data_IF_148017891361
#
_entry.id   IF_148017891361
#
_cell.length_a   1.000
_cell.length_b   1.000
_cell.length_c   1.000
_cell.angle_alpha   90.00
_cell.angle_beta   90.00
_cell.angle_gamma   90.00
#
_symmetry.space_group_name_H-M   'P 1'
#
loop_
_entity.id
_entity.type
_entity.pdbx_description
1 polymer ?
#
# COMPACT_ATOMS: atom_id res chain seq x y z
N UNK A 1 16.14 -15.26 -4.26
CA UNK A 1 14.58 -14.70 -5.09
C UNK A 1 13.33 -14.99 -4.00
N UNK A 2 12.82 -13.99 -4.39
CA UNK A 2 11.62 -13.87 -3.19
C UNK A 2 10.45 -14.80 -4.14
N UNK A 3 10.57 -16.10 -3.04
CA UNK A 3 9.30 -17.00 -3.73
C UNK A 3 7.68 -17.17 -3.37
N UNK A 4 7.17 -15.70 -2.50
CA UNK A 4 6.25 -15.29 -2.64
C UNK A 4 6.22 -13.79 -2.99
N UNK A 5 5.02 -13.07 -3.08
CA UNK A 5 4.72 -11.48 -4.01
C UNK A 5 2.96 -10.99 -3.43
N UNK A 6 3.47 -10.24 -2.73
CA UNK A 6 1.84 -9.90 -2.63
C UNK A 6 1.82 -8.79 -3.70
N UNK A 7 0.71 -9.53 -4.76
CA UNK A 7 -0.02 -8.55 -4.97
C UNK A 7 -1.05 -7.83 -5.22
N UNK A 8 -1.09 -6.33 -5.94
CA UNK A 8 -2.35 -5.46 -5.07
C UNK A 8 -3.04 -5.01 -6.69
N UNK A 9 -4.46 -4.72 -6.90
CA UNK A 9 -5.21 -4.65 -7.87
C UNK A 9 -6.34 -3.49 -7.30
N UNK A 10 -5.82 -2.79 -8.58
CA UNK A 10 -6.20 -1.62 -7.97
C UNK A 10 -7.40 -1.73 -9.24
N UNK A 11 -8.88 -1.97 -8.39
CA UNK A 11 -10.24 -2.35 -9.80
C UNK A 11 -10.91 -1.25 -8.93
N UNK A 12 -12.26 -1.05 -9.73
CA UNK A 12 -13.38 -0.05 -9.58
C UNK A 12 -13.26 1.08 -9.21
N UNK A 13 -13.27 1.78 -8.27
CA UNK A 13 -13.57 3.34 -8.13
C UNK A 13 -11.29 3.13 -8.09
N UNK A 14 -11.12 2.70 -8.01
CA UNK A 14 -9.66 2.79 -8.04
C UNK A 14 -8.96 2.23 -9.36
N UNK A 15 -9.38 1.85 -10.36
CA UNK A 15 -8.92 1.75 -11.67
C UNK A 15 -8.38 2.89 -12.16
N UNK A 16 -7.20 2.63 -12.89
CA UNK A 16 -6.26 3.54 -13.16
C UNK A 16 -5.38 4.38 -12.44
N UNK A 17 -5.48 4.08 -10.85
CA UNK A 17 -4.22 4.68 -10.04
C UNK A 17 -3.76 3.90 -8.95
N UNK A 18 -3.33 3.03 -10.16
CA UNK A 18 -1.98 1.64 -9.66
C UNK A 18 -0.59 2.80 -9.49
N UNK A 19 -0.23 3.03 -10.94
CA UNK A 19 0.93 3.90 -10.82
C UNK A 19 1.24 4.81 -9.65
N UNK A 20 -0.14 6.02 -10.01
CA UNK A 20 -0.20 6.89 -8.46
C UNK A 20 0.29 6.55 -6.99
N UNK A 21 -0.22 5.25 -6.76
CA UNK A 21 -0.56 4.54 -5.94
C UNK A 21 1.20 3.96 -5.32
N UNK A 22 2.16 3.31 -6.41
CA UNK A 22 3.07 3.12 -6.25
C UNK A 22 3.81 3.98 -6.22
N UNK A 23 3.94 5.02 -6.67
CA UNK A 23 4.53 6.03 -6.68
C UNK A 23 4.62 6.81 -5.05
N UNK A 24 3.23 7.22 -4.61
CA UNK A 24 2.92 7.76 -3.42
C UNK A 24 3.88 6.26 -2.12
N UNK A 25 3.70 5.42 -2.65
CA UNK A 25 4.04 4.09 -1.57
C UNK A 25 5.86 3.75 -1.30
N UNK A 26 6.06 4.02 -2.30
CA UNK A 26 7.62 3.84 -2.77
C UNK A 26 8.70 5.16 -1.98
N UNK A 27 7.89 6.77 -2.81
CA UNK A 27 8.26 7.89 -2.16
C UNK A 27 8.27 7.85 -0.34
N UNK A 28 7.80 6.89 0.14
CA UNK A 28 7.86 6.95 1.64
C UNK A 28 8.53 6.03 2.86
N UNK A 29 9.27 5.24 1.97
CA UNK A 29 10.05 4.19 2.56
C UNK A 29 11.80 4.31 1.90
N UNK A 30 12.45 4.49 2.58
CA UNK A 30 13.74 4.19 1.95
C UNK A 30 14.15 2.76 1.29
N UNK A 31 15.02 2.90 0.49
CA UNK A 31 15.19 1.42 -0.51
C UNK A 31 13.99 0.58 -0.91
N UNK A 32 13.09 1.89 -1.35
CA UNK A 32 11.35 1.38 -2.47
C UNK A 32 12.50 2.22 -3.70
N UNK A 33 11.62 1.54 -4.96
CA UNK A 33 12.12 1.72 -5.80
C UNK A 33 10.81 1.02 -7.01
N UNK A 34 10.31 1.67 -8.17
CA UNK A 34 9.42 0.90 -9.04
C UNK A 34 10.89 0.49 -9.86
N UNK A 35 10.42 -0.82 -10.21
CA UNK A 35 11.67 -1.70 -10.68
C UNK A 35 10.97 -1.99 -11.93
N UNK A 36 9.89 -2.65 -12.60
CA UNK A 36 9.29 -2.13 -13.86
C UNK A 36 8.29 -1.71 -13.46
N UNK A 37 7.33 -1.10 -15.14
CA UNK A 37 5.92 -0.96 -15.06
C UNK A 37 5.96 -0.92 -16.32
N UNK A 38 4.53 -1.64 -17.14
CA UNK A 38 4.12 -1.71 -18.00
C UNK A 38 2.55 -1.56 -18.07
N UNK A 39 2.32 -0.38 -19.60
CA UNK A 39 0.96 -0.02 -19.46
C UNK A 39 0.17 -0.98 -20.50
N UNK A 40 -1.24 -0.94 -20.47
CA UNK A 40 -2.14 -1.55 -21.53
C UNK A 40 -1.91 -0.85 -22.53
N UNK A 41 -2.46 -1.00 -24.24
CA UNK A 41 -2.40 -0.50 -25.38
C UNK A 41 -4.01 -0.57 -25.74
N UNK A 42 -4.18 0.32 -26.54
CA UNK A 42 -5.20 0.21 -27.13
C UNK A 42 -5.54 -1.09 -27.79
N UNK A 43 -7.10 -1.36 -27.26
CA UNK A 43 -7.57 -2.31 -27.41
C UNK A 43 -7.21 -3.55 -26.77
N UNK A 44 -6.20 -3.64 -25.33
CA UNK A 44 -6.20 -4.53 -25.12
C UNK A 44 -7.01 -4.82 -23.69
N UNK A 45 -7.39 -6.62 -24.03
CA UNK A 45 -8.69 -6.12 -23.05
C UNK A 45 -8.18 -6.99 -21.54
N UNK A 46 -9.24 -6.20 -20.55
CA UNK A 46 -8.73 -6.09 -19.45
C UNK A 46 -8.37 -4.25 -18.77
N UNK A 47 -8.10 -3.68 -19.22
CA UNK A 47 -7.70 -2.80 -19.14
C UNK A 47 -7.96 -1.43 -19.98
N UNK A 48 -7.42 -0.48 -19.85
CA UNK A 48 -7.41 1.12 -21.18
C UNK A 48 -5.95 1.25 -20.86
N UNK A 49 -5.86 2.02 -22.47
CA UNK A 49 -4.50 2.77 -22.40
C UNK A 49 -4.11 3.76 -21.75
N UNK A 50 -3.04 3.66 -20.78
CA UNK A 50 -2.19 4.50 -20.28
C UNK A 50 -2.38 3.68 -18.51
N UNK A 51 -3.41 2.94 -18.48
CA UNK A 51 -3.59 2.17 -17.46
C UNK A 51 -2.43 0.93 -17.33
N UNK A 52 -1.85 0.53 -16.48
CA UNK A 52 -0.94 -0.40 -15.55
C UNK A 52 -1.46 -1.70 -15.63
N UNK A 53 -0.46 -2.36 -16.75
CA UNK A 53 -0.87 -3.70 -17.17
C UNK A 53 -0.21 -4.48 -16.26
N UNK A 54 0.84 -4.14 -16.24
CA UNK A 54 1.71 -4.71 -14.33
C UNK A 54 2.75 -4.04 -13.93
N UNK A 55 2.98 -3.82 -12.80
CA UNK A 55 4.30 -3.23 -12.37
C UNK A 55 4.54 -3.82 -11.20
N UNK A 56 6.08 -3.99 -10.62
CA UNK A 56 6.93 -4.67 -9.70
C UNK A 56 7.65 -3.35 -9.34
N UNK A 57 7.67 -3.19 -8.16
CA UNK A 57 8.02 -2.31 -6.64
C UNK A 57 8.61 -3.17 -5.59
N UNK A 58 9.24 -2.27 -4.97
CA UNK A 58 9.57 -2.55 -3.73
C UNK A 58 9.29 -1.50 -2.67
N UNK A 59 8.76 -2.23 -1.65
CA UNK A 59 8.86 -1.48 -0.14
C UNK A 59 9.74 -1.72 0.51
N UNK A 60 10.86 -0.63 0.87
CA UNK A 60 12.19 -1.01 1.91
C UNK A 60 12.46 -2.79 1.66
N UNK A 61 13.01 -3.12 -0.06
CA UNK A 61 13.49 -3.70 -0.48
C UNK A 61 12.68 -5.12 -0.76
N UNK A 62 11.07 -5.17 0.03
CA UNK A 62 10.43 -6.27 -0.20
C UNK A 62 9.81 -5.97 -1.53
N UNK A 63 9.60 -7.00 -2.33
CA UNK A 63 9.08 -6.59 -3.78
C UNK A 63 7.50 -7.17 -3.65
N UNK A 64 6.42 -6.28 -4.15
CA UNK A 64 5.44 -6.28 -4.45
C UNK A 64 4.88 -6.52 -5.73
N UNK A 65 4.25 -6.57 -6.57
CA UNK A 65 3.14 -6.19 -7.60
C UNK A 65 1.82 -5.96 -7.88
N UNK A 66 1.89 -4.67 -8.77
CA UNK A 66 0.10 -4.27 -8.56
C UNK A 66 0.16 -4.29 -10.49
N UNK A 67 -1.71 -4.01 -10.82
CA UNK A 67 -2.14 -3.89 -12.02
C UNK A 67 -3.28 -3.52 -11.46
N UNK A 68 -4.03 -2.44 -12.74
CA UNK A 68 -4.81 -2.11 -12.94
C UNK A 68 -6.10 -2.72 -13.74
N UNK A 69 -7.10 -3.31 -13.30
CA UNK A 69 -8.09 -3.95 -13.80
C UNK A 69 -9.32 -3.63 -13.60
N UNK A 70 -10.03 -3.78 -14.85
CA UNK A 70 -11.72 -3.41 -14.83
C UNK A 70 -12.33 -4.79 -15.10
N UNK A 71 -13.37 -4.59 -14.84
CA UNK A 71 -14.85 -5.78 -14.70
C UNK A 71 -14.70 -6.36 -13.28
N UNK A 72 -14.07 -5.90 -12.29
CA UNK A 72 -14.08 -6.21 -11.27
C UNK A 72 -15.21 -5.53 -9.90
N UNK A 73 -16.22 -5.94 -8.99
CA UNK A 73 -16.45 -5.82 -8.20
C UNK A 73 -16.09 -5.59 -6.50
N UNK A 74 -15.13 -5.85 -6.38
CA UNK A 74 -14.98 -5.76 -5.00
C UNK A 74 -13.42 -4.84 -4.96
N UNK A 75 -12.86 -4.74 -3.58
CA UNK A 75 -11.94 -3.52 -3.67
C UNK A 75 -11.35 -4.18 -2.03
N UNK A 76 -10.06 -3.34 -1.69
CA UNK A 76 -9.38 -3.49 -0.64
C UNK A 76 -9.94 -3.20 0.41
N UNK A 77 -9.73 -4.90 1.68
CA UNK A 77 -10.55 -4.40 2.40
C UNK A 77 -9.51 -4.69 3.77
N UNK A 78 -9.91 -4.18 5.11
CA UNK A 78 -8.67 -4.32 6.24
C UNK A 78 -8.43 -5.92 6.49
N UNK A 79 -8.90 -6.95 5.81
CA UNK A 79 -8.54 -8.47 6.54
C UNK A 79 -7.31 -8.67 6.09
N UNK A 80 -6.74 -7.79 5.23
CA UNK A 80 -5.06 -7.76 4.91
C UNK A 80 -4.65 -6.62 5.56
N UNK A 81 -3.63 -6.13 5.77
CA UNK A 81 -2.97 -5.40 5.98
C UNK A 81 -1.09 -5.10 5.72
N UNK A 82 -0.50 -4.13 5.34
CA UNK A 82 0.81 -4.08 5.45
C UNK A 82 1.21 -3.61 6.48
N UNK A 83 2.13 -4.64 7.49
CA UNK A 83 2.44 -4.11 8.95
C UNK A 83 4.07 -3.51 8.59
N UNK A 84 3.94 -2.35 9.19
CA UNK A 84 5.78 -1.70 9.44
C UNK A 84 5.44 -1.57 10.90
N UNK A 85 6.98 -2.37 10.63
CA UNK A 85 7.67 -2.17 12.30
C UNK A 85 8.68 -0.75 11.89
N UNK A 86 8.27 0.52 12.68
CA UNK A 86 8.83 1.36 12.62
C UNK A 86 9.70 1.59 13.55
N UNK A 87 10.83 2.18 13.07
CA UNK A 87 12.57 2.37 13.91
C UNK A 87 12.48 3.34 15.23
N UNK A 88 11.32 4.01 15.01
CA UNK A 88 11.12 5.46 16.15
C UNK A 88 9.81 6.16 16.00
N UNK A 89 9.48 7.24 17.04
CA UNK A 89 8.23 7.90 17.58
C UNK A 89 8.04 8.50 16.21
N UNK A 90 9.39 8.94 15.55
CA UNK A 90 9.00 10.28 14.56
C UNK A 90 8.99 9.64 12.97
N UNK A 91 9.42 8.16 12.85
CA UNK A 91 9.05 7.65 11.71
C UNK A 91 7.49 7.13 12.05
N UNK A 92 6.90 6.54 12.88
CA UNK A 92 5.24 6.37 13.15
C UNK A 92 4.61 7.50 12.58
N UNK A 93 4.87 8.93 13.28
CA UNK A 93 3.96 9.71 13.32
C UNK A 93 4.10 10.42 11.76
N UNK A 94 5.33 10.23 11.08
CA UNK A 94 5.28 10.49 9.54
C UNK A 94 4.78 9.98 8.97
N UNK A 95 4.87 8.08 8.80
CA UNK A 95 4.13 7.03 8.26
C UNK A 95 2.21 7.66 8.45
N UNK A 96 1.99 7.66 9.11
CA UNK A 96 0.62 7.99 9.74
C UNK A 96 -0.13 9.16 9.25
N UNK A 97 0.32 10.15 9.44
CA UNK A 97 0.32 11.50 8.50
C UNK A 97 -0.26 11.43 6.86
N UNK A 98 1.32 10.73 6.72
CA UNK A 98 1.48 10.58 5.14
C UNK A 98 0.15 9.44 4.64
N UNK A 99 0.32 8.24 5.05
CA UNK A 99 -0.70 7.66 4.88
C UNK A 99 -2.46 7.79 5.03
N UNK A 100 -2.72 8.48 6.36
CA UNK A 100 -4.01 8.48 6.33
C UNK A 100 -4.82 9.72 5.08
N UNK A 101 -3.60 10.94 4.56
CA UNK A 101 -4.28 11.40 4.08
C UNK A 101 -5.29 11.22 2.84
N UNK A 102 -6.39 11.62 3.00
CA UNK A 102 -7.97 11.13 2.15
C UNK A 102 -8.33 9.44 2.73
N UNK A 103 -7.72 9.05 3.35
CA UNK A 103 -8.15 7.69 4.38
C UNK A 103 -8.77 7.57 5.18
N UNK A 104 -8.81 6.30 6.00
CA UNK A 104 -9.66 6.53 7.40
C UNK A 104 -8.49 5.60 8.53
N UNK A 105 -9.28 6.41 9.36
CA UNK A 105 -7.87 5.40 11.02
C UNK A 105 -9.26 4.71 11.11
N UNK A 106 -8.81 2.87 11.14
CA UNK A 106 -9.91 2.34 12.03
C UNK A 106 -9.22 2.51 13.79
N UNK A 107 -7.62 2.33 14.20
CA UNK A 107 -6.97 2.97 15.53
C UNK A 107 -6.39 4.02 15.25
N UNK A 108 -6.66 4.96 16.00
CA UNK A 108 -5.68 6.44 15.90
C UNK A 108 -4.72 6.29 16.22
N UNK A 109 -3.60 7.21 15.82
CA UNK A 109 -2.24 6.75 16.65
C UNK A 109 -2.85 6.84 17.76
N UNK A 110 -1.79 6.10 18.88
CA UNK A 110 -1.85 5.99 20.32
C UNK A 110 -1.10 4.98 20.88
N UNK A 111 -1.41 5.06 22.30
CA UNK A 111 -0.66 3.81 23.26
C UNK A 111 -1.74 2.47 23.52
N UNK A 112 -1.49 1.99 22.71
CA UNK A 112 -2.85 0.35 23.45
C UNK A 112 -1.83 -0.57 24.00
N UNK A 113 -2.38 -1.59 24.86
CA UNK A 113 -2.32 -2.65 25.53
C UNK A 113 -0.98 -3.30 25.53
N UNK A 114 -1.26 -3.37 24.03
CA UNK A 114 0.32 -4.24 23.35
C UNK A 114 0.90 -3.66 22.48
N UNK A 115 1.34 -2.53 22.17
CA UNK A 115 1.96 -1.32 21.45
C UNK A 115 1.74 -0.17 21.90
N UNK A 116 3.28 -0.09 22.45
CA UNK A 116 3.68 1.93 22.92
C UNK A 116 3.09 2.73 22.04
N UNK A 117 3.36 2.59 20.83
CA UNK A 117 2.71 3.12 19.88
C UNK A 117 2.03 2.36 18.45
N UNK A 118 1.13 3.08 18.10
CA UNK A 118 0.51 1.73 17.33
C UNK A 118 -1.13 3.04 16.20
N UNK A 119 -1.06 2.45 14.81
CA UNK A 119 -2.04 2.79 14.36
C UNK A 119 -2.63 1.78 13.22
N UNK A 120 -3.81 1.68 13.29
CA UNK A 120 -4.29 1.14 11.99
C UNK A 120 -5.39 1.90 11.14
N UNK A 121 -4.74 2.10 9.45
CA UNK A 121 -5.75 2.60 8.65
C UNK A 121 -5.81 2.17 7.71
N UNK A 122 -6.82 2.82 6.91
CA UNK A 122 -6.63 2.35 5.24
C UNK A 122 -6.64 3.97 5.00
N UNK A 123 -5.68 3.41 3.46
CA UNK A 123 -5.19 4.92 3.12
C UNK A 123 -6.19 5.27 2.15
N UNK A 124 -5.74 5.84 1.27
CA UNK A 124 -6.70 6.79 0.30
C UNK A 124 -7.33 5.71 -0.77
N UNK A 125 -7.24 4.70 -0.61
CA UNK A 125 -6.94 3.54 -1.90
C UNK A 125 -8.13 2.50 -1.32
N UNK A 126 -7.93 2.87 -0.07
CA UNK A 126 -8.67 1.64 0.54
C UNK A 126 -7.97 0.57 1.18
N UNK A 127 -6.10 0.65 0.51
CA UNK A 127 -5.46 -0.81 1.29
C UNK A 127 -5.31 -0.32 3.08
N UNK A 128 -5.04 -1.12 3.80
CA UNK A 128 -4.78 -1.24 5.26
C UNK A 128 -3.33 -1.49 5.35
N UNK A 129 -3.42 -0.57 6.13
CA UNK A 129 -2.02 -0.60 7.07
C UNK A 129 -2.07 -0.33 8.53
N UNK A 130 -0.75 -1.23 9.08
CA UNK A 130 -0.93 -1.29 10.44
C UNK A 130 0.50 -0.92 10.52
N UNK A 131 0.63 0.08 12.06
CA UNK A 131 1.96 0.77 12.16
C UNK A 131 1.97 0.55 13.31
N UNK A 132 3.41 -0.17 13.63
CA UNK A 132 3.53 -0.15 15.46
C UNK A 132 5.28 0.03 15.30
N UNK A 133 5.57 1.05 16.75
CA UNK A 133 6.72 1.55 17.13
C UNK A 133 7.04 1.23 18.64
N UNK A 134 8.15 0.66 18.78
CA UNK A 134 8.19 -0.36 20.12
C UNK A 134 8.14 -1.70 19.76
N UNK A 135 8.32 -2.15 21.21
CA UNK A 135 8.06 -3.90 21.27
C UNK A 135 6.92 -4.08 21.36
N UNK A 136 6.29 -5.10 20.73
CA UNK A 136 4.95 -5.58 21.03
C UNK A 136 4.95 -6.64 21.73
N UNK A 137 3.94 -6.30 22.54
CA UNK A 137 3.61 -7.23 23.86
C UNK A 137 2.06 -7.93 23.29
N UNK A 138 1.94 -9.01 23.12
CA UNK A 138 0.26 -9.74 22.77
C UNK A 138 0.30 -10.74 24.33
#
# INVERSE_FOLDING_TARGET
MQKTTTFLMFVGDNFGKAEEAIQFYTSLFPNSEIKKIDYFKEGEPGGKEGAVKHATFTIDKQEYMAIDSLGHNFTFTPSISIYVHCDSEDEINQLYTELLGGGKAMMPIGSYGFSKKFAWLADRYGLSWQLNSGTLDF
#
